data_IF_620892484060
#
_entry.id   IF_620892484060
#
_cell.length_a   1.000
_cell.length_b   1.000
_cell.length_c   1.000
_cell.angle_alpha   90.00
_cell.angle_beta   90.00
_cell.angle_gamma   90.00
#
_symmetry.space_group_name_H-M   'P 1'
#
loop_
_entity.id
_entity.type
_entity.pdbx_description
1 polymer ?
#
# COMPACT_ATOMS: atom_id res chain seq x y z
N UNK A 1 24.00 -12.00 25.57
CA UNK A 1 23.57 -10.25 25.99
C UNK A 1 22.55 -9.64 24.82
N UNK A 2 21.30 -9.06 24.98
CA UNK A 2 20.82 -8.29 24.82
C UNK A 2 21.18 -6.85 24.87
N UNK A 3 21.66 -5.80 24.13
CA UNK A 3 21.89 -4.91 24.53
C UNK A 3 21.04 -3.62 25.83
N UNK A 4 21.68 -3.69 26.45
CA UNK A 4 20.92 -2.78 27.45
C UNK A 4 20.66 -1.14 26.86
N UNK A 5 19.46 -0.93 26.07
CA UNK A 5 19.13 0.16 25.25
C UNK A 5 18.49 1.23 26.27
N UNK A 6 19.77 2.42 26.02
CA UNK A 6 19.02 3.04 27.32
C UNK A 6 18.13 4.13 26.80
N UNK A 7 17.08 4.49 27.48
CA UNK A 7 15.65 5.31 27.83
C UNK A 7 15.51 5.99 26.67
N UNK A 8 16.97 7.17 26.34
CA UNK A 8 17.04 7.92 24.99
C UNK A 8 17.36 7.17 24.15
N UNK A 9 17.52 6.15 23.98
CA UNK A 9 17.97 5.56 22.29
C UNK A 9 16.43 4.75 22.21
N UNK A 10 15.86 4.38 23.18
CA UNK A 10 14.77 3.65 22.84
C UNK A 10 14.03 4.83 22.32
N UNK A 11 13.66 5.97 23.19
CA UNK A 11 12.45 7.07 22.34
C UNK A 11 13.12 7.43 21.60
N UNK A 12 14.83 7.67 21.04
CA UNK A 12 14.66 8.11 19.68
C UNK A 12 14.45 6.82 18.42
N UNK A 13 14.42 5.51 18.46
CA UNK A 13 13.85 4.71 17.70
C UNK A 13 12.55 4.81 17.70
N UNK A 14 11.67 4.94 18.80
CA UNK A 14 10.01 4.80 18.66
C UNK A 14 9.63 6.32 17.75
N UNK A 15 10.51 7.47 18.06
CA UNK A 15 9.89 8.30 17.28
C UNK A 15 10.10 8.30 16.00
N UNK A 16 11.39 7.89 15.35
CA UNK A 16 11.77 7.60 14.02
C UNK A 16 10.85 6.53 13.44
N UNK A 17 10.02 5.20 14.09
CA UNK A 17 9.27 4.31 13.82
C UNK A 17 7.96 4.70 13.64
N UNK A 18 7.67 5.95 14.36
CA UNK A 18 6.44 6.73 14.57
C UNK A 18 6.95 7.18 13.04
N UNK A 19 7.52 7.68 13.14
CA UNK A 19 7.49 9.19 11.83
C UNK A 19 7.61 8.15 10.39
N UNK A 20 8.27 6.77 10.19
CA UNK A 20 8.35 6.13 9.56
C UNK A 20 6.71 5.33 9.37
N UNK A 21 6.10 5.30 10.07
CA UNK A 21 5.01 4.42 10.51
C UNK A 21 3.53 5.67 9.86
N UNK A 22 3.46 7.17 9.83
CA UNK A 22 3.07 8.15 9.82
C UNK A 22 2.98 7.86 8.00
N UNK A 23 4.22 8.21 7.23
CA UNK A 23 4.63 7.96 5.79
C UNK A 23 3.56 6.67 5.31
N UNK A 24 4.08 5.73 5.90
CA UNK A 24 3.15 4.00 5.50
C UNK A 24 2.02 3.77 5.74
N UNK A 25 1.25 4.68 6.84
CA UNK A 25 -0.39 4.36 6.99
C UNK A 25 -1.23 4.64 5.69
N UNK A 26 -1.03 6.19 5.04
CA UNK A 26 -1.39 6.68 3.95
C UNK A 26 -1.68 5.85 3.08
N UNK A 27 -0.09 5.42 2.28
CA UNK A 27 0.14 4.70 1.39
C UNK A 27 -0.98 3.12 1.57
N UNK A 28 -0.69 2.15 2.39
CA UNK A 28 -1.87 1.20 3.01
C UNK A 28 -3.03 1.33 2.48
N UNK A 29 -3.53 2.40 3.51
CA UNK A 29 -4.78 3.10 3.17
C UNK A 29 -5.34 2.89 1.78
N UNK A 30 -4.37 3.71 0.95
CA UNK A 30 -5.09 4.06 -0.63
C UNK A 30 -4.56 2.58 -1.44
N UNK A 31 -3.53 1.74 -1.52
CA UNK A 31 -3.91 0.49 -2.03
C UNK A 31 -4.97 -0.17 -1.34
N UNK A 32 -5.36 -0.11 -0.03
CA UNK A 32 -6.24 -1.35 0.51
C UNK A 32 -7.92 -0.88 -0.27
N UNK A 33 -8.18 1.01 -0.51
CA UNK A 33 -9.21 0.97 -1.26
C UNK A 33 -9.11 0.92 -2.47
N UNK A 34 -7.94 0.92 -3.25
CA UNK A 34 -7.88 0.75 -4.67
C UNK A 34 -8.01 -1.20 -4.87
N UNK A 35 -7.77 -1.87 -3.79
CA UNK A 35 -8.17 -3.40 -4.27
C UNK A 35 -9.34 -3.88 -3.90
N UNK A 36 -10.14 -2.94 -3.26
CA UNK A 36 -11.65 -3.19 -2.23
C UNK A 36 -12.44 -2.70 -4.20
N UNK A 37 -12.10 -1.33 -4.63
CA UNK A 37 -12.95 -1.39 -5.62
C UNK A 37 -12.76 -1.40 -6.77
N UNK A 38 -11.32 -1.95 -7.10
CA UNK A 38 -10.94 -2.74 -8.46
C UNK A 38 -10.91 -4.30 -8.44
N UNK A 39 -11.24 -4.90 -6.82
CA UNK A 39 -10.39 -6.05 -6.94
C UNK A 39 -9.34 -6.37 -7.99
N UNK A 40 -8.12 -5.66 -7.86
CA UNK A 40 -6.77 -5.78 -9.13
C UNK A 40 -5.79 -7.35 -8.68
N UNK A 41 -5.88 -7.43 -7.39
CA UNK A 41 -5.36 -8.68 -7.10
C UNK A 41 -6.01 -9.82 -8.20
N UNK A 42 -7.75 -9.92 -8.10
CA UNK A 42 -7.80 -11.08 -9.25
C UNK A 42 -6.92 -11.37 -10.45
N UNK A 43 -5.84 -10.36 -10.63
CA UNK A 43 -5.66 -10.21 -12.04
C UNK A 43 -4.32 -11.69 -12.19
N UNK A 44 -4.08 -12.17 -10.81
CA UNK A 44 -3.50 -13.11 -10.91
C UNK A 44 -3.75 -14.31 -11.76
N UNK A 45 -5.11 -14.59 -11.69
CA UNK A 45 -5.69 -15.20 -12.96
C UNK A 45 -5.25 -15.38 -14.24
N UNK A 46 -5.27 -13.80 -14.68
CA UNK A 46 -4.51 -14.31 -16.18
C UNK A 46 -3.52 -14.16 -16.57
N UNK A 47 -4.00 -15.34 -17.80
CA UNK A 47 -2.76 -16.26 -18.19
C UNK A 47 -1.59 -15.72 -19.21
N UNK A 48 -2.58 -14.46 -19.91
CA UNK A 48 -1.35 -13.56 -20.89
C UNK A 48 -1.10 -12.56 -20.40
N UNK A 49 0.05 -12.02 -20.39
CA UNK A 49 0.51 -11.04 -20.60
C UNK A 49 -0.43 -9.44 -21.26
N UNK A 50 -1.00 -8.99 -21.92
CA UNK A 50 -1.08 -8.70 -22.96
C UNK A 50 -3.00 -8.59 -22.06
N UNK A 51 -3.37 -9.23 -21.82
CA UNK A 51 -5.00 -9.29 -21.17
C UNK A 51 -4.37 -8.85 -19.63
N UNK A 52 -3.79 -8.69 -18.92
CA UNK A 52 -3.30 -8.39 -17.67
C UNK A 52 -2.86 -7.13 -17.72
N UNK A 53 -2.38 -6.58 -18.49
CA UNK A 53 -1.87 -5.21 -18.72
C UNK A 53 -3.58 -4.39 -19.22
N UNK A 54 -4.44 -5.16 -19.85
CA UNK A 54 -5.90 -4.51 -20.07
C UNK A 54 -6.71 -4.09 -18.82
N UNK A 55 -6.47 -5.75 -17.87
CA UNK A 55 -7.57 -5.93 -17.18
C UNK A 55 -6.87 -5.13 -15.88
N UNK A 56 -5.36 -4.86 -15.71
CA UNK A 56 -4.94 -3.77 -14.94
C UNK A 56 -5.40 -2.45 -15.13
N UNK A 57 -5.18 -2.19 -15.98
CA UNK A 57 -5.29 -0.34 -16.19
C UNK A 57 -6.68 0.02 -16.71
N UNK A 58 -7.24 -0.91 -17.11
CA UNK A 58 -8.52 -0.46 -16.88
C UNK A 58 -9.77 -0.20 -15.92
N UNK A 59 -9.01 -1.22 -14.53
CA UNK A 59 -9.91 -1.10 -13.28
C UNK A 59 -9.18 0.24 -12.81
N UNK A 60 -7.61 0.42 -12.99
CA UNK A 60 -7.19 1.50 -12.31
C UNK A 60 -7.92 2.87 -12.98
N UNK A 61 -8.39 3.07 -14.50
CA UNK A 61 -9.17 3.79 -15.30
C UNK A 61 -10.48 4.37 -14.64
N UNK A 62 -11.09 3.21 -14.39
CA UNK A 62 -12.17 3.24 -13.47
C UNK A 62 -12.37 3.49 -12.28
N UNK A 63 -11.08 2.97 -11.67
CA UNK A 63 -11.24 3.56 -9.72
C UNK A 63 -11.10 5.09 -10.06
N UNK A 64 -9.99 5.64 -10.80
CA UNK A 64 -9.95 7.19 -10.62
C UNK A 64 -10.82 7.99 -11.44
N UNK A 65 -11.93 7.38 -12.37
CA UNK A 65 -13.10 7.72 -12.58
C UNK A 65 -13.72 8.05 -11.25
N UNK A 66 -14.27 7.16 -10.87
CA UNK A 66 -14.67 7.13 -9.58
C UNK A 66 -14.58 7.92 -8.21
N UNK A 67 -13.17 8.08 -8.57
CA UNK A 67 -12.84 9.34 -7.19
C UNK A 67 -12.89 10.77 -7.65
N UNK A 68 -13.17 11.33 -8.87
CA UNK A 68 -13.33 12.06 -9.68
C UNK A 68 -14.88 12.91 -9.44
N UNK A 69 -16.25 11.90 -10.13
CA UNK A 69 -17.04 11.81 -9.95
C UNK A 69 -18.07 10.92 -8.68
#
# INVERSE_FOLDING_TARGET
EEPIITQREKAGRDLFSTAVSKVRQPIESFFNWLNEKTNIQRAMKVRSTSGLLVHTMGKIAIAFIYLIF
#
